data_IF_913152527545
#
_entry.id   IF_913152527545
#
_cell.length_a   1.000
_cell.length_b   1.000
_cell.length_c   1.000
_cell.angle_alpha   90.00
_cell.angle_beta   90.00
_cell.angle_gamma   90.00
#
_symmetry.space_group_name_H-M   'P 1'
#
loop_
_entity.id
_entity.type
_entity.pdbx_description
1 polymer ?
#
# COMPACT_ATOMS: atom_id res chain seq x y z
N UNK A 1 2.44 19.19 14.34
CA UNK A 1 2.86 18.01 14.09
C UNK A 1 2.15 16.85 14.78
N UNK A 2 1.63 16.20 14.29
CA UNK A 2 1.45 15.29 15.13
C UNK A 2 2.71 14.25 16.11
N UNK A 3 2.31 14.11 17.57
CA UNK A 3 3.42 14.08 18.17
C UNK A 3 3.99 12.16 18.34
N UNK A 4 2.94 11.38 17.84
CA UNK A 4 2.77 9.85 17.97
C UNK A 4 3.52 9.36 16.45
N UNK A 5 2.85 9.94 15.78
CA UNK A 5 3.48 9.15 14.21
C UNK A 5 4.23 10.02 13.79
N UNK A 6 4.26 11.69 14.02
CA UNK A 6 5.55 12.20 13.32
C UNK A 6 6.81 12.04 14.19
N UNK A 7 7.23 11.77 15.39
CA UNK A 7 8.13 10.93 16.13
C UNK A 7 8.57 9.67 15.49
N UNK A 8 7.90 9.02 15.17
CA UNK A 8 8.42 7.36 14.89
C UNK A 8 8.95 7.62 12.76
N UNK A 9 8.54 8.61 12.42
CA UNK A 9 9.61 8.89 11.01
C UNK A 9 10.17 10.29 10.96
N UNK A 10 10.42 11.44 12.16
CA UNK A 10 10.93 12.53 12.11
C UNK A 10 12.46 11.75 12.13
N UNK A 11 13.74 12.74 11.69
CA UNK A 11 15.04 12.76 12.01
C UNK A 11 15.62 11.69 10.97
N UNK A 12 15.05 10.88 10.13
CA UNK A 12 15.52 9.75 8.88
C UNK A 12 14.88 10.36 7.69
N UNK A 13 15.87 9.95 6.85
CA UNK A 13 15.64 10.57 5.37
C UNK A 13 14.79 8.81 4.74
N UNK A 14 13.77 9.38 4.31
CA UNK A 14 13.01 7.54 3.69
C UNK A 14 12.72 7.86 2.26
N UNK A 15 12.62 6.60 1.86
CA UNK A 15 12.14 6.12 0.26
C UNK A 15 10.85 6.38 -0.57
N UNK A 16 9.83 6.85 0.62
CA UNK A 16 9.02 6.74 0.54
C UNK A 16 7.86 6.60 1.60
N UNK A 17 6.30 6.78 1.51
CA UNK A 17 5.45 6.14 2.76
C UNK A 17 4.88 5.08 2.35
N UNK A 18 4.80 4.01 2.62
CA UNK A 18 3.42 2.88 2.12
C UNK A 18 2.79 2.71 3.23
N UNK A 19 1.08 2.47 2.57
CA UNK A 19 0.09 1.91 3.41
C UNK A 19 0.23 0.32 3.16
N UNK A 20 0.04 -0.26 4.41
CA UNK A 20 -0.30 -1.62 4.30
C UNK A 20 -1.77 -1.99 4.69
N UNK A 21 -3.06 -2.27 3.78
CA UNK A 21 -4.21 -2.51 4.33
C UNK A 21 -4.70 -4.18 4.63
N UNK A 22 -4.55 -4.70 5.45
CA UNK A 22 -4.71 -6.53 5.74
C UNK A 22 -4.96 -6.89 7.01
N UNK A 23 -6.26 -7.45 7.05
CA UNK A 23 -6.72 -7.81 7.99
C UNK A 23 -5.62 -8.80 8.86
N UNK A 24 -4.87 -9.31 8.30
CA UNK A 24 -4.29 -10.28 8.97
C UNK A 24 -2.80 -9.66 9.93
N UNK A 25 -2.73 -9.73 11.01
CA UNK A 25 -1.87 -8.89 11.39
C UNK A 25 -0.29 -9.52 11.50
N UNK A 26 0.16 -10.75 11.06
CA UNK A 26 1.10 -11.10 10.82
C UNK A 26 1.74 -10.87 9.44
N UNK A 27 0.25 -10.89 8.29
CA UNK A 27 1.10 -10.25 7.26
C UNK A 27 1.62 -8.98 6.92
N UNK A 28 0.82 -7.67 8.10
CA UNK A 28 1.16 -6.40 7.98
C UNK A 28 3.03 -6.24 8.51
N UNK A 29 2.64 -7.18 9.87
CA UNK A 29 4.14 -7.36 10.50
C UNK A 29 5.29 -7.65 9.61
N UNK A 30 5.22 -8.96 8.82
CA UNK A 30 6.08 -9.14 7.85
C UNK A 30 6.47 -8.11 6.79
N UNK A 31 5.21 -7.51 5.93
CA UNK A 31 5.37 -6.63 5.16
C UNK A 31 6.26 -4.85 5.61
N UNK A 32 5.96 -4.90 7.13
CA UNK A 32 6.29 -3.50 7.20
C UNK A 32 7.97 -3.49 8.18
N UNK A 33 8.11 -4.91 8.55
CA UNK A 33 9.85 -5.39 8.63
C UNK A 33 10.49 -5.03 7.08
N UNK A 34 9.95 -5.44 6.50
CA UNK A 34 10.74 -6.00 4.96
C UNK A 34 11.11 -4.34 4.17
N UNK A 35 9.73 -3.40 4.42
CA UNK A 35 9.67 -2.17 3.95
C UNK A 35 10.61 -1.29 4.75
N UNK A 36 10.31 -1.56 5.81
CA UNK A 36 11.32 -0.60 7.30
C UNK A 36 12.91 -0.77 7.18
N UNK A 37 13.20 -1.78 7.09
CA UNK A 37 14.45 -2.33 6.58
C UNK A 37 14.99 -1.90 5.36
N UNK A 38 14.27 -1.59 4.65
CA UNK A 38 14.64 -1.07 3.04
C UNK A 38 14.48 0.28 2.71
N UNK A 39 13.96 1.19 3.88
CA UNK A 39 14.15 2.22 4.27
C UNK A 39 13.09 3.12 4.02
N UNK A 40 11.63 2.79 3.75
CA UNK A 40 10.11 2.89 3.64
C UNK A 40 9.76 3.64 5.02
N UNK A 41 8.67 4.38 4.95
CA UNK A 41 7.72 4.67 5.76
C UNK A 41 6.75 3.72 6.06
N UNK A 42 6.08 3.03 6.97
CA UNK A 42 4.62 2.15 6.40
C UNK A 42 4.14 2.34 7.53
N UNK A 43 2.97 2.78 7.25
CA UNK A 43 1.74 3.05 7.86
C UNK A 43 0.89 1.79 7.91
N UNK A 44 0.03 1.21 8.89
CA UNK A 44 -1.04 0.08 8.57
C UNK A 44 -2.28 -0.01 8.99
N UNK A 45 -3.23 -0.76 8.55
CA UNK A 45 -4.51 -0.33 8.83
C UNK A 45 -5.19 -1.91 8.56
N UNK A 46 -5.97 -2.11 9.31
CA UNK A 46 -6.54 -3.37 9.15
C UNK A 46 -7.87 -3.36 8.49
N UNK A 47 -8.29 -2.73 7.99
CA UNK A 47 -9.51 -2.78 7.05
C UNK A 47 -9.61 -1.29 6.23
N UNK A 48 -10.70 -1.29 5.48
CA UNK A 48 -10.55 0.05 4.56
C UNK A 48 -11.34 0.79 5.26
N UNK A 49 -11.96 1.41 6.44
CA UNK A 49 -12.51 2.07 7.17
C UNK A 49 -11.26 2.91 7.72
N UNK A 50 -10.34 2.04 8.53
CA UNK A 50 -8.61 1.98 9.00
C UNK A 50 -7.78 2.72 8.07
N UNK A 51 -7.96 2.32 6.64
CA UNK A 51 -7.42 2.98 5.84
C UNK A 51 -7.36 4.18 5.50
N UNK A 52 -8.39 4.27 4.99
CA UNK A 52 -9.02 5.67 4.70
C UNK A 52 -8.63 6.69 5.90
N UNK A 53 -8.97 6.66 6.91
CA UNK A 53 -8.97 7.50 8.03
C UNK A 53 -6.83 7.52 8.11
N UNK A 54 -6.49 6.46 8.03
CA UNK A 54 -5.29 6.81 8.36
C UNK A 54 -4.34 7.81 7.19
N UNK A 55 -4.96 7.44 6.06
CA UNK A 55 -4.46 8.37 4.67
C UNK A 55 -4.64 9.77 5.14
N UNK A 56 -6.05 10.16 5.29
CA UNK A 56 -6.47 11.62 6.05
C UNK A 56 -5.44 12.39 6.77
N UNK A 57 -4.82 11.32 7.86
CA UNK A 57 -4.08 11.83 9.09
C UNK A 57 -3.06 12.50 8.77
N UNK A 58 -3.07 13.51 9.12
CA UNK A 58 -1.43 14.75 9.18
C UNK A 58 -1.35 15.04 7.82
N UNK A 59 0.03 14.36 7.60
CA UNK A 59 0.81 14.99 5.97
C UNK A 59 0.89 13.60 5.52
N UNK A 60 -0.21 12.69 5.71
CA UNK A 60 -0.23 11.09 4.44
C UNK A 60 -1.05 11.66 3.21
N UNK A 61 -1.67 12.39 3.29
CA UNK A 61 -2.32 12.79 1.67
C UNK A 61 -1.39 13.44 1.15
N UNK A 62 -0.41 14.38 1.38
CA UNK A 62 0.85 14.75 0.36
C UNK A 62 1.62 13.27 0.63
N UNK A 63 2.17 13.10 1.62
CA UNK A 63 3.46 12.24 1.42
C UNK A 63 3.52 10.94 1.03
N UNK A 64 1.77 9.76 0.96
CA UNK A 64 1.68 8.47 0.89
C UNK A 64 2.33 8.32 -0.92
N UNK A 65 2.88 6.97 -0.55
CA UNK A 65 3.66 7.09 -2.23
C UNK A 65 2.97 5.65 -2.49
N UNK A 66 2.71 5.23 -1.76
CA UNK A 66 2.15 3.12 -2.26
C UNK A 66 1.24 2.70 -1.53
N UNK A 67 -0.27 2.08 -1.89
CA UNK A 67 -0.53 1.76 -1.38
C UNK A 67 -0.45 0.09 -1.53
N UNK A 68 -0.44 -0.72 -0.44
CA UNK A 68 -0.60 -2.40 -0.70
C UNK A 68 -2.20 -2.70 0.14
N UNK A 69 -3.02 -3.19 -0.89
CA UNK A 69 -4.25 -3.85 -0.77
C UNK A 69 -4.37 -5.37 -0.30
N UNK A 70 -4.92 -5.52 0.61
CA UNK A 70 -5.25 -6.86 0.36
C UNK A 70 -6.93 -7.10 -0.33
N UNK A 71 -7.23 -7.68 -0.99
CA UNK A 71 -8.56 -7.80 -1.73
C UNK A 71 -9.55 -8.65 -0.82
N UNK A 72 -9.30 -9.30 0.04
CA UNK A 72 -9.76 -10.44 0.46
C UNK A 72 -9.93 -10.06 2.03
N UNK A 73 -11.05 -9.18 2.17
CA UNK A 73 -11.05 -8.89 3.73
C UNK A 73 -12.76 -8.95 3.88
N UNK A 74 -12.80 -9.34 5.36
CA UNK A 74 -14.29 -9.27 5.82
C UNK A 74 -15.78 -8.56 5.21
N UNK A 75 -15.09 -7.38 5.27
CA UNK A 75 -16.02 -6.33 5.66
C UNK A 75 -15.95 -5.40 4.30
N UNK A 76 -14.91 -5.79 3.42
CA UNK A 76 -14.67 -4.46 2.15
C UNK A 76 -14.80 -5.42 0.74
N UNK A 77 -14.89 -5.11 -0.16
CA UNK A 77 -15.25 -5.70 -1.25
C UNK A 77 -13.93 -5.09 -2.17
N UNK A 78 -12.82 -5.83 -2.33
CA UNK A 78 -11.68 -5.86 -2.24
C UNK A 78 -11.41 -4.66 -4.01
N UNK A 79 -12.63 -4.76 -4.96
CA UNK A 79 -12.52 -4.19 -6.57
C UNK A 79 -12.96 -2.75 -5.46
N UNK A 80 -14.16 -2.71 -4.67
CA UNK A 80 -14.73 -0.85 -4.42
C UNK A 80 -13.61 -0.51 -3.56
N UNK A 81 -13.19 -1.24 -2.94
CA UNK A 81 -11.64 -0.59 -2.14
C UNK A 81 -10.68 0.28 -3.02
N UNK A 82 -10.30 -0.81 -4.78
CA UNK A 82 -9.22 -0.02 -5.34
C UNK A 82 -10.03 0.96 -6.14
N UNK A 83 -11.58 0.69 -6.33
CA UNK A 83 -11.97 2.01 -7.09
C UNK A 83 -11.86 3.18 -6.63
N UNK A 84 -12.43 3.03 -5.11
CA UNK A 84 -12.20 3.91 -4.02
C UNK A 84 -11.04 5.08 -4.07
N UNK A 85 -10.03 4.45 -3.71
CA UNK A 85 -9.00 4.86 -3.54
C UNK A 85 -7.96 5.18 -4.84
N UNK A 86 -8.51 4.92 -6.23
CA UNK A 86 -7.96 5.21 -7.25
C UNK A 86 -8.68 6.71 -7.56
N UNK A 87 -9.84 6.59 -7.47
CA UNK A 87 -10.86 7.98 -7.68
C UNK A 87 -10.30 9.02 -6.39
N UNK A 88 -10.26 8.58 -5.20
CA UNK A 88 -9.66 9.79 -3.91
C UNK A 88 -8.26 10.35 -4.04
N UNK A 89 -7.41 9.40 -4.43
CA UNK A 89 -6.08 9.32 -4.83
C UNK A 89 -5.19 9.08 -5.85
N UNK A 90 -5.76 9.37 -7.03
CA UNK A 90 -5.31 8.99 -8.31
C UNK A 90 -3.81 8.97 -8.47
N UNK A 91 -3.17 9.48 -7.96
CA UNK A 91 -1.81 9.88 -8.55
C UNK A 91 -1.02 8.81 -7.00
N UNK A 92 -1.37 7.76 -6.33
CA UNK A 92 -0.98 7.24 -5.24
C UNK A 92 -1.68 5.61 -6.36
N UNK A 93 0.03 5.28 -6.65
CA UNK A 93 -0.30 4.10 -7.80
C UNK A 93 -0.69 2.74 -6.15
N UNK A 94 -1.39 1.48 -6.50
CA UNK A 94 -1.65 0.60 -6.04
C UNK A 94 -1.22 -0.80 -6.49
N UNK A 95 -0.75 -1.49 -5.18
CA UNK A 95 -0.17 -2.78 -5.34
C UNK A 95 -1.15 -3.98 -4.62
N UNK A 96 -1.94 -5.51 -5.21
CA UNK A 96 -2.58 -5.63 -4.63
C UNK A 96 -1.79 -7.17 -3.80
N UNK A 97 -2.38 -7.31 -2.69
CA UNK A 97 -1.27 -8.71 -1.98
C UNK A 97 -2.48 -9.27 -1.34
N UNK A 98 -2.52 -10.63 -1.69
CA UNK A 98 -3.55 -11.47 -1.89
C UNK A 98 -3.51 -12.92 -1.57
N UNK A 99 -3.95 -14.11 -0.86
CA UNK A 99 -3.65 -15.31 -0.36
C UNK A 99 -4.16 -15.87 -1.53
N UNK A 100 -5.05 -15.06 -2.39
CA UNK A 100 -5.51 -16.21 -3.35
C UNK A 100 -5.24 -15.84 -4.95
N UNK A 101 -4.57 -17.14 -5.41
CA UNK A 101 -4.08 -16.63 -6.74
C UNK A 101 -4.97 -17.29 -7.74
N UNK A 102 -5.54 -16.05 -8.79
CA UNK A 102 -6.78 -16.04 -9.75
C UNK A 102 -6.05 -15.39 -10.82
N UNK A 103 -5.70 -16.18 -11.92
CA UNK A 103 -4.92 -15.23 -12.77
C UNK A 103 -6.08 -14.31 -13.37
N UNK A 104 -7.76 -14.74 -13.34
CA UNK A 104 -8.72 -13.92 -14.35
C UNK A 104 -8.64 -12.80 -13.72
N UNK A 105 -8.39 -12.45 -12.20
CA UNK A 105 -8.53 -11.57 -11.33
C UNK A 105 -7.85 -10.49 -11.37
N UNK A 106 -6.44 -11.47 -11.76
CA UNK A 106 -4.96 -10.47 -11.76
C UNK A 106 -4.98 -9.71 -13.07
N UNK A 107 -5.66 -10.66 -13.68
CA UNK A 107 -5.50 -9.34 -15.47
C UNK A 107 -6.74 -8.23 -15.59
N UNK A 108 -8.26 -8.69 -14.72
CA UNK A 108 -8.67 -7.75 -14.52
C UNK A 108 -7.96 -6.39 -13.57
N UNK A 109 -7.58 -6.76 -12.46
CA UNK A 109 -6.89 -5.64 -11.51
C UNK A 109 -6.05 -4.48 -12.40
N UNK A 110 -4.97 -5.48 -13.00
CA UNK A 110 -3.85 -5.11 -14.10
C UNK A 110 -4.94 -3.93 -15.14
N UNK A 111 -5.74 -4.21 -15.40
CA UNK A 111 -6.38 -3.40 -16.31
C UNK A 111 -7.18 -2.35 -15.83
N UNK A 112 -7.62 -2.37 -14.80
CA UNK A 112 -8.09 -1.24 -13.49
C UNK A 112 -6.67 -0.35 -13.29
N UNK A 113 -5.45 -0.85 -13.18
CA UNK A 113 -4.51 0.09 -13.67
C UNK A 113 -3.01 0.00 -12.29
N UNK A 114 -3.63 -1.31 -11.73
CA UNK A 114 -2.95 -1.65 -10.30
C UNK A 114 -1.31 -1.84 -10.68
N UNK A 115 -0.53 -1.35 -9.62
CA UNK A 115 0.79 -1.61 -10.42
C UNK A 115 1.50 -2.84 -10.50
N UNK A 116 0.80 -3.50 -9.36
CA UNK A 116 1.13 -5.35 -9.03
C UNK A 116 0.44 -6.00 -8.81
N UNK A 117 0.55 -7.13 -8.94
CA UNK A 117 -0.67 -8.81 -8.04
C UNK A 117 0.49 -9.28 -7.56
N UNK A 118 0.51 -9.19 -6.22
CA UNK A 118 1.32 -10.57 -5.49
C UNK A 118 1.14 -11.51 -4.45
N UNK A 119 1.29 -12.06 -4.71
CA UNK A 119 0.15 -13.98 -3.32
C UNK A 119 1.29 -14.03 -2.34
N UNK A 120 0.58 -13.91 -1.49
CA UNK A 120 0.66 -14.74 0.02
C UNK A 120 1.25 -15.91 -0.11
N UNK A 121 2.53 -16.83 0.29
CA UNK A 121 3.33 -15.48 1.26
C UNK A 121 4.38 -14.84 0.36
N UNK A 122 4.38 -13.44 0.74
CA UNK A 122 5.05 -12.84 -0.40
C UNK A 122 6.82 -12.99 -0.32
N UNK A 123 7.23 -12.85 -1.05
CA UNK A 123 8.78 -12.82 -1.06
C UNK A 123 9.37 -11.46 -1.49
N UNK A 124 9.86 -11.11 -0.28
CA UNK A 124 10.64 -10.11 -0.12
C UNK A 124 11.29 -9.63 -1.21
N UNK A 125 11.88 -10.02 -2.53
CA UNK A 125 12.04 -9.51 -3.24
C UNK A 125 11.05 -9.11 -4.52
N UNK A 126 10.37 -9.64 -4.22
CA UNK A 126 8.99 -9.60 -5.03
C UNK A 126 8.07 -8.22 -4.55
N UNK A 127 8.12 -7.93 -3.48
CA UNK A 127 7.44 -7.13 -2.62
C UNK A 127 8.30 -5.63 -2.50
N UNK A 128 9.82 -5.75 -2.43
CA UNK A 128 10.67 -4.90 -2.78
C UNK A 128 10.67 -4.57 -4.27
N UNK A 129 10.36 -4.96 -5.20
CA UNK A 129 10.27 -4.55 -7.02
C UNK A 129 8.97 -4.50 -7.27
N UNK A 130 8.22 -4.51 -6.21
CA UNK A 130 6.74 -3.87 -6.68
C UNK A 130 6.54 -2.24 -6.14
N UNK A 131 7.07 -2.04 -4.95
CA UNK A 131 7.03 -1.47 -4.10
C UNK A 131 8.19 -0.06 -5.15
N UNK A 132 9.40 -0.32 -5.68
CA UNK A 132 10.17 0.01 -6.60
C UNK A 132 9.66 0.75 -7.79
N UNK A 133 9.13 -0.52 -8.05
CA UNK A 133 8.37 -0.20 -9.34
C UNK A 133 7.15 1.09 -9.18
N UNK A 134 6.23 0.89 -8.46
CA UNK A 134 4.90 1.92 -7.80
C UNK A 134 5.44 3.53 -8.05
N UNK A 135 6.94 2.93 -7.23
CA UNK A 135 7.79 4.90 -6.97
C UNK A 135 7.89 5.30 -8.09
N UNK A 136 8.68 4.20 -9.17
CA UNK A 136 8.81 5.27 -10.61
C UNK A 136 7.09 5.37 -11.07
N UNK A 137 6.41 4.89 -10.91
CA UNK A 137 4.85 5.35 -11.78
C UNK A 137 4.41 6.52 -11.12
N UNK A 138 4.84 6.87 -10.06
CA UNK A 138 4.28 7.84 -9.07
C UNK A 138 5.24 9.10 -9.77
N UNK A 139 6.49 8.92 -9.75
CA UNK A 139 7.24 10.28 -10.46
C UNK A 139 6.84 10.43 -12.03
N UNK A 140 6.58 9.28 -12.81
CA UNK A 140 6.40 9.71 -14.20
C UNK A 140 4.91 10.95 -14.10
N UNK A 141 3.69 10.41 -13.08
CA UNK A 141 3.01 11.03 -12.57
C UNK A 141 2.80 12.82 -12.51
N UNK A 142 4.03 12.98 -11.93
CA UNK A 142 4.53 14.16 -11.30
C UNK A 142 4.93 14.95 -12.34
N UNK A 143 5.35 14.56 -13.03
CA UNK A 143 5.69 15.49 -14.79
C UNK A 143 4.96 15.69 -15.13
#
# INVERSE_FOLDING_TARGET
>A
MSKATGAMFSGHETKGRVLIMDDEPDVRKVVKMILTKAGYDVIEAEDGEKAIAAIKEGENPLLLSVIICDIRMPKINGIEAINYFQQQWPRVPLIVLTGFADMKMAIEFLKIGIVDYLVKPVAKEKLMNAVAKALGQRELHRL
#
